data_IF_105278244737
#
_entry.id   IF_105278244737
#
_cell.length_a   1.000
_cell.length_b   1.000
_cell.length_c   1.000
_cell.angle_alpha   90.00
_cell.angle_beta   90.00
_cell.angle_gamma   90.00
#
_symmetry.space_group_name_H-M   'P 1'
#
loop_
_entity.id
_entity.type
_entity.pdbx_description
1 polymer ?
#
# COMPACT_ATOMS: atom_id res chain seq x y z
N UNK A 1 5.75 -14.32 22.37
CA UNK A 1 5.95 -14.57 21.25
C UNK A 1 6.21 -14.04 20.19
N UNK A 2 7.11 -13.60 19.67
CA UNK A 2 7.05 -12.52 18.70
C UNK A 2 6.14 -13.71 16.97
N UNK A 3 5.43 -12.84 16.18
CA UNK A 3 4.32 -13.91 15.32
C UNK A 3 5.91 -13.48 14.30
N UNK A 4 5.88 -14.99 13.78
CA UNK A 4 6.92 -15.68 12.71
C UNK A 4 6.03 -14.99 11.47
N UNK A 5 5.25 -13.67 11.35
CA UNK A 5 4.56 -13.30 10.03
C UNK A 5 5.65 -12.64 9.37
N UNK A 6 5.92 -12.78 8.13
CA UNK A 6 6.52 -12.12 7.40
C UNK A 6 5.96 -10.81 6.95
N UNK A 7 6.38 -9.93 6.21
CA UNK A 7 5.80 -8.77 5.20
C UNK A 7 6.91 -8.49 4.61
N UNK A 8 6.08 -7.76 3.99
CA UNK A 8 6.43 -6.77 2.10
C UNK A 8 5.45 -5.53 1.93
N UNK A 9 6.26 -4.92 0.93
CA UNK A 9 5.39 -3.67 0.84
C UNK A 9 5.65 -3.63 -0.65
N UNK A 10 4.51 -2.83 -1.36
CA UNK A 10 4.29 -2.54 -2.35
C UNK A 10 3.80 -0.87 -2.86
N UNK A 11 4.65 -0.31 -3.35
CA UNK A 11 4.81 1.31 -3.72
C UNK A 11 4.60 1.88 -2.15
N UNK A 12 6.03 1.28 -1.50
CA UNK A 12 6.66 2.05 -0.19
C UNK A 12 7.25 3.56 -0.23
N UNK A 13 7.17 4.09 -1.20
CA UNK A 13 7.24 5.35 -1.52
C UNK A 13 8.53 5.97 -0.71
N UNK A 14 8.47 7.05 0.26
CA UNK A 14 9.08 7.60 1.25
C UNK A 14 9.39 6.47 2.73
N UNK A 15 8.47 5.14 3.10
CA UNK A 15 8.99 3.86 3.45
C UNK A 15 8.23 4.15 5.15
N UNK A 16 7.28 5.59 5.29
CA UNK A 16 7.04 5.99 6.73
C UNK A 16 5.99 4.48 7.10
N UNK A 17 5.10 3.76 6.77
CA UNK A 17 4.15 2.59 6.63
C UNK A 17 5.19 1.46 6.75
N UNK A 18 5.78 1.45 5.97
CA UNK A 18 7.17 -0.05 5.67
C UNK A 18 8.02 0.06 7.44
N UNK A 19 8.60 1.62 8.05
CA UNK A 19 9.04 1.50 9.23
C UNK A 19 8.51 1.23 10.20
N UNK A 20 7.26 1.26 10.37
CA UNK A 20 6.28 1.28 10.95
C UNK A 20 5.73 -0.36 11.60
N UNK A 21 5.45 -0.90 10.00
CA UNK A 21 5.66 -2.71 9.76
C UNK A 21 7.03 -3.28 10.42
N UNK A 22 8.01 -2.87 9.88
CA UNK A 22 9.24 -3.30 10.89
C UNK A 22 9.31 -3.55 12.18
N UNK A 23 8.61 -1.88 13.02
CA UNK A 23 8.92 -1.98 14.31
C UNK A 23 7.55 -3.05 14.58
N UNK A 24 6.63 -3.21 14.20
CA UNK A 24 5.64 -3.99 14.89
C UNK A 24 5.78 -5.58 14.39
N UNK A 25 6.25 -5.75 13.49
CA UNK A 25 6.63 -7.71 12.91
C UNK A 25 7.80 -7.66 13.72
N UNK A 26 8.79 -6.80 14.40
CA UNK A 26 10.42 -7.30 14.75
C UNK A 26 11.53 -7.77 13.54
N UNK A 27 11.16 -7.31 12.32
CA UNK A 27 11.84 -7.69 11.46
C UNK A 27 11.80 -7.08 10.05
N UNK A 28 12.77 -6.56 9.36
CA UNK A 28 12.22 -5.72 8.07
C UNK A 28 11.40 -6.72 6.96
N UNK A 29 11.28 -5.80 6.13
CA UNK A 29 10.24 -6.72 4.95
C UNK A 29 11.37 -7.36 4.28
N UNK A 30 10.81 -8.53 3.38
CA UNK A 30 11.05 -9.21 3.07
C UNK A 30 11.98 -9.17 1.42
N UNK A 31 10.73 -7.95 0.93
CA UNK A 31 11.00 -7.59 -0.29
C UNK A 31 10.07 -6.22 -0.53
N UNK A 32 10.35 -5.74 -1.58
CA UNK A 32 9.88 -4.62 -1.81
C UNK A 32 9.56 -4.44 -3.41
N UNK A 33 8.40 -3.95 -3.04
CA UNK A 33 7.78 -4.33 -5.05
C UNK A 33 7.12 -2.48 -5.33
N UNK A 34 7.39 -2.30 -6.68
CA UNK A 34 6.46 -0.73 -6.63
C UNK A 34 6.75 -1.14 -8.99
N UNK A 35 6.16 0.01 -8.58
CA UNK A 35 6.22 0.83 -10.25
C UNK A 35 7.26 1.38 -10.85
N UNK A 36 7.73 1.49 -12.14
CA UNK A 36 9.12 2.88 -12.89
C UNK A 36 8.00 4.37 -12.28
N UNK A 37 6.82 4.35 -12.10
CA UNK A 37 6.05 5.58 -12.02
C UNK A 37 7.01 6.16 -10.16
N UNK A 38 7.31 5.07 -9.72
CA UNK A 38 7.67 5.42 -8.21
C UNK A 38 8.82 4.90 -7.65
N UNK A 39 9.56 5.13 -8.40
CA UNK A 39 11.26 4.38 -8.30
C UNK A 39 12.40 5.75 -7.56
N UNK A 40 11.49 7.21 -8.09
CA UNK A 40 12.48 8.06 -8.00
C UNK A 40 12.33 8.57 -6.21
N UNK A 41 10.76 8.13 -5.90
CA UNK A 41 10.15 8.03 -4.30
C UNK A 41 10.83 6.80 -3.23
N UNK A 42 11.04 6.16 -3.81
CA UNK A 42 11.35 5.21 -3.38
C UNK A 42 12.67 4.70 -2.75
N UNK A 43 13.60 6.01 -3.85
CA UNK A 43 14.79 5.71 -3.24
C UNK A 43 14.60 6.46 -1.73
N UNK A 44 14.19 6.79 -0.97
CA UNK A 44 14.47 6.63 0.31
C UNK A 44 13.95 5.72 1.42
N UNK A 45 13.88 4.98 1.17
CA UNK A 45 13.29 3.79 1.80
C UNK A 45 14.67 2.56 1.71
N UNK A 46 14.84 2.38 0.21
CA UNK A 46 15.71 1.62 0.38
C UNK A 46 17.11 1.83 0.31
N UNK A 47 17.59 3.40 0.68
CA UNK A 47 18.54 3.44 1.25
C UNK A 47 18.41 3.35 2.76
N UNK A 48 17.52 3.51 2.88
CA UNK A 48 17.20 3.63 4.69
C UNK A 48 17.46 1.89 5.17
N UNK A 49 17.52 1.29 4.38
CA UNK A 49 17.75 -0.53 4.39
C UNK A 49 19.38 -0.73 3.59
N UNK A 50 19.74 0.10 3.52
CA UNK A 50 21.19 0.06 2.55
C UNK A 50 21.24 -0.31 1.25
N UNK A 51 20.17 -0.27 0.97
CA UNK A 51 19.95 -1.34 -0.84
C UNK A 51 19.93 -2.73 -0.30
N UNK A 52 20.11 -3.29 0.85
CA UNK A 52 20.01 -4.79 1.44
C UNK A 52 18.44 -5.66 1.23
N UNK A 53 17.52 -5.18 1.21
CA UNK A 53 16.68 -5.46 1.23
C UNK A 53 15.89 -5.65 -0.76
N UNK A 54 15.92 -7.11 -1.43
CA UNK A 54 15.28 -6.73 -2.47
C UNK A 54 13.93 -6.39 -3.05
N UNK A 55 14.49 -5.35 -4.31
CA UNK A 55 13.56 -4.61 -4.74
C UNK A 55 13.18 -4.79 -6.41
N UNK A 56 11.64 -4.85 -6.46
CA UNK A 56 11.52 -5.20 -7.75
C UNK A 56 10.01 -4.60 -8.35
N UNK A 57 10.79 -3.77 -10.00
CA UNK A 57 9.96 -2.66 -10.59
C UNK A 57 9.26 -3.53 -11.30
N UNK A 58 7.59 -3.87 -11.37
CA UNK A 58 7.14 -4.96 -11.78
C UNK A 58 6.30 -4.35 -13.18
N UNK A 59 6.57 -3.60 -13.79
CA UNK A 59 6.23 -2.97 -15.23
C UNK A 59 7.41 -2.34 -15.46
N UNK A 60 9.28 -2.41 -15.01
CA UNK A 60 9.72 -2.78 -16.16
C UNK A 60 10.54 -3.89 -16.23
N UNK A 61 9.70 -4.96 -15.95
CA UNK A 61 9.88 -6.43 -17.10
C UNK A 61 10.30 -7.29 -15.59
N UNK A 62 10.58 -6.76 -14.20
CA UNK A 62 10.76 -7.60 -13.17
C UNK A 62 9.54 -8.68 -12.87
N UNK A 63 9.57 -9.95 -12.54
CA UNK A 63 8.30 -10.47 -12.32
C UNK A 63 7.77 -10.49 -10.59
N UNK A 64 6.94 -11.11 -10.25
CA UNK A 64 6.35 -11.36 -9.22
C UNK A 64 6.97 -11.81 -8.05
N UNK A 65 7.86 -11.72 -6.85
CA UNK A 65 8.90 -12.39 -6.10
C UNK A 65 7.76 -14.03 -5.97
N UNK A 66 8.47 -15.02 -6.11
CA UNK A 66 8.70 -16.16 -5.46
C UNK A 66 8.50 -16.55 -4.00
N UNK A 67 8.39 -16.25 -3.36
CA UNK A 67 8.90 -15.81 -1.90
C UNK A 67 7.53 -14.73 -1.50
N UNK A 68 6.34 -15.70 -0.81
CA UNK A 68 5.22 -14.74 0.00
C UNK A 68 5.63 -14.15 0.90
N UNK A 69 4.97 -13.04 0.84
CA UNK A 69 4.99 -12.60 2.17
C UNK A 69 3.62 -12.50 2.96
N UNK A 70 3.55 -13.14 4.44
CA UNK A 70 1.94 -13.34 5.07
C UNK A 70 1.41 -11.69 4.71
N UNK A 71 1.74 -10.52 5.14
CA UNK A 71 1.38 -9.50 5.12
C UNK A 71 1.75 -8.77 4.15
N UNK A 72 1.46 -8.07 3.04
CA UNK A 72 1.55 -7.08 2.42
C UNK A 72 0.85 -5.33 2.79
N UNK A 73 2.00 -4.90 2.64
CA UNK A 73 1.31 -3.41 2.98
C UNK A 73 1.71 -2.18 1.61
N UNK A 74 0.61 -1.10 1.40
CA UNK A 74 0.23 -0.14 0.46
C UNK A 74 0.27 1.44 0.77
N UNK A 75 1.40 2.20 0.34
CA UNK A 75 0.78 3.47 0.05
C UNK A 75 0.62 4.22 -1.04
N UNK A 76 -0.48 3.88 -1.78
CA UNK A 76 -0.93 4.23 -3.20
C UNK A 76 -0.66 5.50 -3.55
N UNK A 77 -0.62 6.37 -4.36
CA UNK A 77 -0.85 7.59 -4.48
C UNK A 77 -2.42 8.52 -3.91
N UNK A 78 -2.48 9.45 -3.04
CA UNK A 78 -3.54 9.80 -2.53
C UNK A 78 -4.14 10.77 -3.20
N UNK A 79 -3.34 11.30 -4.38
CA UNK A 79 -3.98 12.56 -5.13
C UNK A 79 -5.51 12.38 -5.36
N UNK A 80 -6.05 11.27 -6.09
CA UNK A 80 -7.71 11.53 -6.82
C UNK A 80 -8.02 11.42 -5.55
N UNK A 81 -7.77 11.30 -4.15
CA UNK A 81 -8.82 11.23 -3.33
C UNK A 81 -8.49 12.42 -2.19
N UNK A 82 -7.57 13.27 -2.52
CA UNK A 82 -6.97 14.51 -1.16
C UNK A 82 -7.73 15.38 -1.47
N UNK A 83 -8.60 15.91 -0.86
CA UNK A 83 -9.37 17.67 -1.15
C UNK A 83 -8.69 19.02 -1.09
N UNK A 84 -6.77 18.17 -1.51
CA UNK A 84 -5.81 19.03 -1.02
C UNK A 84 -4.96 19.06 -2.33
N UNK A 85 -5.69 18.19 -3.39
CA UNK A 85 -5.14 18.07 -5.22
C UNK A 85 -6.36 19.21 -5.83
N UNK A 86 -5.50 19.38 -6.85
CA UNK A 86 -6.71 19.57 -8.10
C UNK A 86 -7.30 18.74 -8.88
N UNK A 87 -8.62 18.22 -9.39
CA UNK A 87 -9.10 18.00 -9.85
C UNK A 87 -9.08 16.17 -9.31
N UNK A 88 -9.48 16.26 -7.73
CA UNK A 88 -9.91 15.12 -6.87
C UNK A 88 -11.30 14.57 -7.62
N UNK A 89 -11.40 13.22 -7.19
CA UNK A 89 -12.56 12.51 -7.69
C UNK A 89 -12.47 10.90 -8.06
N UNK A 90 -13.73 10.20 -8.21
CA UNK A 90 -13.49 8.94 -8.50
C UNK A 90 -12.54 8.66 -9.75
N UNK A 91 -13.14 9.53 -10.91
CA UNK A 91 -12.50 9.56 -12.18
C UNK A 91 -10.99 10.11 -12.48
N UNK A 92 -9.98 9.72 -11.22
CA UNK A 92 -8.96 10.94 -11.14
C UNK A 92 -7.78 9.61 -11.64
N UNK A 93 -7.02 9.97 -12.78
CA UNK A 93 -5.87 8.80 -13.12
C UNK A 93 -5.34 8.20 -12.06
N UNK A 94 -5.17 8.85 -11.01
CA UNK A 94 -3.91 8.36 -9.98
C UNK A 94 -4.99 7.60 -9.31
N UNK A 95 -6.10 7.20 -9.24
CA UNK A 95 -7.19 6.09 -8.51
C UNK A 95 -6.58 4.65 -9.62
N UNK A 96 -6.06 4.74 -10.40
CA UNK A 96 -5.70 3.49 -11.12
C UNK A 96 -4.65 2.85 -10.48
N UNK A 97 -3.43 3.33 -9.85
CA UNK A 97 -2.56 2.33 -9.20
C UNK A 97 -3.42 1.67 -7.98
N UNK A 98 -4.36 2.46 -7.81
CA UNK A 98 -4.83 1.07 -6.46
C UNK A 98 -5.55 0.02 -7.10
N UNK A 99 -6.38 -0.06 -8.06
CA UNK A 99 -7.05 -0.52 -8.91
C UNK A 99 -5.91 -2.16 -9.14
N UNK A 100 -4.94 -1.65 -9.77
CA UNK A 100 -3.68 -2.13 -10.39
C UNK A 100 -2.83 -2.93 -9.12
N UNK A 101 -2.60 -2.32 -8.14
CA UNK A 101 -2.07 -2.89 -7.20
C UNK A 101 -2.94 -3.82 -6.10
N UNK A 102 -4.28 -3.55 -6.19
CA UNK A 102 -5.26 -4.60 -5.91
C UNK A 102 -5.03 -5.84 -6.17
N UNK A 103 -5.63 -5.75 -7.69
CA UNK A 103 -5.52 -6.50 -9.32
C UNK A 103 -3.85 -7.68 -8.69
N UNK A 104 -3.02 -6.97 -8.71
CA UNK A 104 -1.58 -8.05 -8.70
C UNK A 104 -1.72 -8.68 -7.61
N UNK A 105 -1.94 -7.87 -6.36
CA UNK A 105 -1.88 -8.58 -4.99
C UNK A 105 -2.90 -9.14 -4.55
N UNK A 106 -3.60 -8.78 -4.45
CA UNK A 106 -4.72 -10.06 -4.19
C UNK A 106 -5.35 -10.82 -5.40
N UNK A 107 -4.84 -10.91 -6.68
CA UNK A 107 -4.97 -12.23 -8.11
C UNK A 107 -3.66 -12.76 -8.00
N UNK A 108 -2.63 -12.40 -7.97
CA UNK A 108 -1.28 -12.88 -8.34
C UNK A 108 -0.45 -13.31 -7.31
N UNK A 109 -0.09 -12.23 -6.01
CA UNK A 109 0.63 -12.02 -5.30
C UNK A 109 -0.36 -13.07 -4.14
N UNK A 110 -1.27 -12.74 -3.60
CA UNK A 110 -1.98 -13.58 -2.61
C UNK A 110 -1.48 -13.54 -0.84
N UNK A 111 -1.15 -12.86 -0.45
CA UNK A 111 -0.85 -12.60 1.01
C UNK A 111 -1.66 -13.15 1.67
N UNK A 112 -1.91 -13.41 3.25
CA UNK A 112 -2.82 -13.49 3.94
C UNK A 112 -3.31 -12.07 4.22
N UNK A 113 -3.06 -11.35 4.48
CA UNK A 113 -3.55 -10.05 4.56
C UNK A 113 -2.82 -8.80 3.44
N UNK A 114 -3.64 -7.81 2.85
CA UNK A 114 -3.00 -7.11 2.40
C UNK A 114 -3.68 -5.68 3.00
N UNK A 115 -3.11 -4.56 3.26
CA UNK A 115 -3.49 -3.40 4.11
C UNK A 115 -3.17 -2.14 3.15
N UNK A 116 -3.50 -0.90 3.22
CA UNK A 116 -3.26 0.25 3.09
C UNK A 116 -3.55 1.13 3.80
N UNK A 117 -3.03 2.34 3.54
CA UNK A 117 -3.50 3.66 4.12
C UNK A 117 -3.51 4.80 2.60
N UNK A 118 -5.09 5.66 2.93
CA UNK A 118 -5.14 6.75 2.04
C UNK A 118 -5.39 7.65 2.02
N UNK A 119 -5.68 9.21 1.92
CA UNK A 119 -6.63 9.79 2.06
C UNK A 119 -8.29 9.67 2.22
N UNK A 120 -9.00 10.46 3.65
CA UNK A 120 -9.87 10.00 4.15
C UNK A 120 -11.03 10.29 3.05
N UNK A 121 -10.92 10.78 1.43
CA UNK A 121 -11.54 10.65 0.61
C UNK A 121 -12.42 9.42 0.17
N UNK A 122 -11.51 8.57 0.53
CA UNK A 122 -11.31 7.42 0.00
C UNK A 122 -12.66 6.53 0.75
N UNK A 123 -12.61 6.98 2.36
CA UNK A 123 -13.84 6.45 3.04
C UNK A 123 -14.78 7.55 2.81
N UNK A 124 -15.04 8.25 1.96
CA UNK A 124 -16.35 9.20 2.05
C UNK A 124 -16.52 8.97 -0.08
N UNK A 125 -17.92 9.78 0.25
CA UNK A 125 -18.74 9.79 -1.10
C UNK A 125 -17.72 9.40 -2.59
N UNK A 126 -16.41 10.48 -2.64
CA UNK A 126 -15.56 10.73 -3.65
C UNK A 126 -14.76 9.26 -3.74
N UNK A 127 -14.39 8.61 -3.00
CA UNK A 127 -14.14 7.35 -3.16
C UNK A 127 -14.86 6.20 -3.67
N UNK A 128 -16.08 6.73 -3.64
CA UNK A 128 -17.20 5.00 -3.55
C UNK A 128 -16.65 4.37 -4.68
N UNK A 129 -16.33 4.65 -6.18
CA UNK A 129 -16.19 3.92 -7.09
C UNK A 129 -15.19 2.64 -7.19
N UNK A 130 -14.07 3.29 -6.59
CA UNK A 130 -12.65 2.76 -6.27
C UNK A 130 -12.86 1.74 -5.86
N UNK A 131 -13.68 2.24 -4.18
CA UNK A 131 -13.45 1.09 -2.84
C UNK A 131 -14.88 -0.12 -3.41
N UNK A 132 -15.47 0.12 -4.07
CA UNK A 132 -16.13 -0.86 -5.07
C UNK A 132 -15.41 -1.67 -5.61
N UNK A 133 -14.75 -1.12 -6.46
CA UNK A 133 -13.98 -2.00 -7.27
C UNK A 133 -13.04 -2.73 -6.64
N UNK A 134 -12.18 -2.03 -5.79
CA UNK A 134 -11.22 -3.03 -4.69
C UNK A 134 -12.29 -4.01 -3.69
N UNK A 135 -13.12 -3.94 -3.76
CA UNK A 135 -13.99 -4.81 -3.02
C UNK A 135 -14.33 -5.94 -3.82
N UNK A 136 -14.72 -5.54 -5.62
CA UNK A 136 -14.97 -6.92 -6.17
C UNK A 136 -13.78 -7.72 -6.51
N UNK A 137 -12.52 -7.15 -6.36
CA UNK A 137 -11.36 -7.47 -6.90
C UNK A 137 -11.13 -8.83 -5.38
N UNK A 138 -11.49 -8.08 -4.52
CA UNK A 138 -11.27 -8.63 -3.15
C UNK A 138 -12.00 -9.58 -2.71
N UNK A 139 -13.16 -9.52 -2.99
CA UNK A 139 -14.37 -10.71 -2.99
C UNK A 139 -13.61 -11.89 -4.12
N UNK A 140 -13.69 -11.41 -5.75
CA UNK A 140 -13.34 -12.51 -6.21
C UNK A 140 -11.92 -13.41 -6.32
N UNK A 141 -11.24 -12.90 -5.43
CA UNK A 141 -9.98 -13.60 -5.21
C UNK A 141 -9.99 -13.78 -3.20
N UNK A 142 -11.38 -14.15 -3.12
CA UNK A 142 -11.34 -14.29 -1.60
C UNK A 142 -11.11 -13.83 -0.35
N UNK A 143 -11.18 -12.51 -0.55
CA UNK A 143 -10.66 -11.30 0.72
C UNK A 143 -11.93 -10.87 0.76
N UNK A 144 -12.00 -9.99 1.93
CA UNK A 144 -13.03 -9.39 2.53
C UNK A 144 -12.30 -7.91 2.91
N UNK A 145 -13.08 -7.05 2.39
CA UNK A 145 -12.05 -5.51 2.45
C UNK A 145 -13.35 -5.02 3.98
N UNK A 146 -12.60 -4.27 4.70
CA UNK A 146 -12.87 -3.47 5.71
C UNK A 146 -11.93 -2.06 5.70
N UNK A 147 -12.60 -1.07 5.69
CA UNK A 147 -12.35 0.47 6.01
C UNK A 147 -12.48 1.07 7.07
N UNK A 148 -11.10 1.60 7.52
CA UNK A 148 -11.13 2.32 8.67
C UNK A 148 -11.27 3.34 8.63
N UNK A 149 -11.40 4.15 9.34
CA UNK A 149 -11.35 5.89 9.48
C UNK A 149 -10.22 5.97 10.74
N UNK A 150 -9.20 6.62 10.87
CA UNK A 150 -8.52 7.01 12.29
C UNK A 150 -7.57 8.45 11.86
N UNK A 151 -7.02 8.74 12.79
CA UNK A 151 -6.85 10.20 13.08
C UNK A 151 -5.31 10.13 13.91
N UNK A 152 -4.32 10.33 13.33
CA UNK A 152 -2.49 10.42 13.87
C UNK A 152 -2.63 10.68 15.48
N UNK A 153 -3.84 11.55 16.47
CA UNK A 153 -3.95 12.17 17.36
C UNK A 153 -4.65 10.88 18.10
N UNK A 154 -5.03 9.69 17.46
CA UNK A 154 -5.69 8.49 18.43
C UNK A 154 -4.77 7.29 18.22
N UNK A 155 -3.07 7.72 18.01
CA UNK A 155 -1.81 7.09 18.07
C UNK A 155 -1.03 7.49 19.22
N UNK A 156 -1.19 8.31 19.42
CA UNK A 156 -0.38 9.02 20.21
C UNK A 156 0.51 10.12 19.79
N UNK A 157 0.26 10.65 18.52
CA UNK A 157 1.17 11.55 17.31
C UNK A 157 0.04 12.97 17.74
N UNK A 158 0.98 13.66 18.00
CA UNK A 158 0.22 15.13 18.29
C UNK A 158 -0.16 16.16 17.17
N UNK A 159 -0.58 15.41 16.12
CA UNK A 159 -1.22 15.99 14.58
C UNK A 159 -2.54 16.03 14.43
N UNK A 160 -3.56 16.81 14.22
CA UNK A 160 -4.62 16.61 13.81
C UNK A 160 -4.73 16.18 12.05
N UNK A 161 -4.39 15.16 12.05
CA UNK A 161 -4.56 13.73 10.93
C UNK A 161 -5.41 13.08 10.23
N UNK A 162 -6.21 12.88 9.44
CA UNK A 162 -6.73 11.86 9.36
C UNK A 162 -5.91 11.12 8.10
#
# INVERSE_FOLDING_TARGET
MMNDFTHASIVPLIGGETIGSHRAFGAPPIHFMSYEAFEGNDKHILNYYNNEIPYHVLDAGSSIPEQKADVVSSVCPCAGLSMMSHGYGDDNDNNKWMIETANLILGDYQPKCFWGENAPGFAGKIGTNVRNQMKAIGADNGYTMSVYRTKSLLHGVPQVRE
#
